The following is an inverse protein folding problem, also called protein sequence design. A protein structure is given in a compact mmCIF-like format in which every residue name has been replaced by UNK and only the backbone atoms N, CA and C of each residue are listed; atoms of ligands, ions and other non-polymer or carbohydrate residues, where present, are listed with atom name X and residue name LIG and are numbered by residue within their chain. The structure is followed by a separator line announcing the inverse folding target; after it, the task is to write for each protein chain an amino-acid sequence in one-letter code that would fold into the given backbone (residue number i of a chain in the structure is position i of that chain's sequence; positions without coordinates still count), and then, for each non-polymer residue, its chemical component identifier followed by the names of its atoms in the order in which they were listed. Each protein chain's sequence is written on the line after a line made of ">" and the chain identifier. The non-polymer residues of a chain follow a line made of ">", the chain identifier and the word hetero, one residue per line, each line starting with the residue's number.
data_IF_265560053812
#
_entry.id   IF_265560053812
#
_cell.length_a   1.000
_cell.length_b   1.000
_cell.length_c   1.000
_cell.angle_alpha   90.00
_cell.angle_beta   90.00
_cell.angle_gamma   90.00
#
_symmetry.space_group_name_H-M   'P 1'
#
loop_
_entity.id
_entity.type
_entity.pdbx_description
1 polymer ?
#
# COMPACT_ATOMS: atom_id res chain seq x y z
N UNK A 1 -23.28 33.90 5.72
CA UNK A 1 -23.17 33.84 4.25
C UNK A 1 -24.00 32.34 3.58
N UNK A 2 -24.80 32.38 2.76
CA UNK A 2 -25.82 31.19 2.36
C UNK A 2 -24.50 29.76 2.04
N UNK A 3 -24.58 28.89 2.05
CA UNK A 3 -23.75 27.45 1.88
C UNK A 3 -24.82 26.52 1.41
N UNK A 4 -23.77 26.49 0.05
CA UNK A 4 -24.72 25.03 -0.99
C UNK A 4 -23.40 24.12 -0.48
N UNK A 5 -23.93 22.75 -0.77
CA UNK A 5 -22.77 21.59 -0.86
C UNK A 5 -23.36 20.46 -1.91
N UNK A 6 -22.51 20.41 -2.62
CA UNK A 6 -22.92 19.26 -3.36
C UNK A 6 -21.79 18.10 -3.36
N UNK A 7 -21.97 17.16 -3.62
CA UNK A 7 -21.21 15.60 -3.40
C UNK A 7 -21.80 14.99 -4.96
N UNK A 8 -20.67 14.08 -5.95
CA UNK A 8 -20.86 13.09 -7.02
C UNK A 8 -20.41 14.53 -7.96
N UNK A 9 -20.16 15.23 -7.71
CA UNK A 9 -20.58 16.54 -9.25
C UNK A 9 -19.50 16.05 -10.55
N UNK A 10 -18.62 15.36 -10.08
CA UNK A 10 -17.70 14.83 -11.36
C UNK A 10 -17.97 13.26 -11.74
N UNK A 11 -18.27 12.58 -13.09
CA UNK A 11 -18.73 11.24 -12.76
C UNK A 11 -17.75 10.43 -13.04
N UNK A 12 -16.40 10.68 -13.14
CA UNK A 12 -15.01 10.01 -13.25
C UNK A 12 -14.54 9.97 -11.92
N UNK A 13 -13.84 11.04 -11.35
CA UNK A 13 -13.60 11.03 -10.04
C UNK A 13 -13.87 10.43 -9.14
N UNK A 14 -12.87 9.86 -8.07
CA UNK A 14 -13.30 8.57 -7.03
C UNK A 14 -14.16 9.07 -5.96
N UNK A 15 -13.93 10.69 -5.67
CA UNK A 15 -15.07 11.57 -5.39
C UNK A 15 -14.67 12.97 -5.76
N UNK A 16 -15.85 13.84 -5.12
CA UNK A 16 -15.75 15.10 -5.49
C UNK A 16 -16.68 16.16 -5.13
N UNK A 17 -16.89 16.88 -4.71
CA UNK A 17 -17.73 18.10 -4.42
C UNK A 17 -17.47 19.26 -4.85
N UNK A 18 -18.45 20.33 -4.75
CA UNK A 18 -18.61 21.08 -4.61
C UNK A 18 -19.14 21.77 -3.43
N UNK A 19 -18.40 23.01 -2.99
CA UNK A 19 -18.55 24.19 -1.57
C UNK A 19 -18.78 25.42 -2.01
N UNK A 20 -19.94 25.92 -1.89
CA UNK A 20 -19.87 27.25 -2.45
C UNK A 20 -20.47 27.80 -0.81
N UNK A 21 -20.23 29.19 -0.34
CA UNK A 21 -20.69 30.05 0.88
C UNK A 21 -20.55 31.43 -0.02
N UNK A 22 -21.70 31.87 -0.11
CA UNK A 22 -21.20 33.04 -0.66
C UNK A 22 -20.93 32.90 -1.97
N UNK A 23 -20.15 33.76 -1.93
CA UNK A 23 -19.27 34.41 -3.07
C UNK A 23 -17.81 33.95 -3.06
N UNK A 24 -17.85 32.54 -2.51
CA UNK A 24 -16.79 31.76 -2.58
C UNK A 24 -17.12 30.38 -2.71
N UNK A 25 -16.55 30.01 -3.80
CA UNK A 25 -16.75 28.75 -4.20
C UNK A 25 -15.06 27.72 -4.47
N UNK A 26 -15.36 25.98 -4.21
CA UNK A 26 -14.03 25.59 -4.32
C UNK A 26 -14.93 23.88 -5.12
N UNK A 27 -14.54 24.00 -6.26
CA UNK A 27 -14.36 22.48 -6.87
C UNK A 27 -13.06 21.31 -5.67
N UNK A 28 -13.46 20.77 -5.41
CA UNK A 28 -12.60 19.70 -4.52
C UNK A 28 -12.51 18.31 -5.08
N UNK A 29 -11.77 17.55 -5.41
CA UNK A 29 -11.79 16.09 -5.97
C UNK A 29 -11.05 15.43 -5.06
N UNK A 30 -10.67 14.08 -5.12
CA UNK A 30 -10.31 12.89 -4.61
C UNK A 30 -9.94 11.97 -5.46
N UNK A 31 -8.69 11.78 -5.06
CA UNK A 31 -7.91 10.34 -5.95
C UNK A 31 -7.41 9.44 -4.64
N UNK A 32 -7.52 8.28 -5.19
CA UNK A 32 -7.01 7.23 -4.36
C UNK A 32 -6.22 6.39 -4.79
N UNK A 33 -5.32 6.13 -4.42
CA UNK A 33 -4.20 5.84 -5.60
C UNK A 33 -3.03 4.38 -4.68
N UNK A 34 -2.88 4.14 -4.94
CA UNK A 34 -1.79 2.70 -4.24
C UNK A 34 -0.84 3.12 -3.82
N UNK A 35 0.26 2.40 -3.07
CA UNK A 35 1.20 2.27 -2.75
C UNK A 35 2.67 3.60 -3.86
N UNK A 36 2.69 3.31 -5.27
CA UNK A 36 3.08 3.62 -6.01
C UNK A 36 2.63 5.24 -6.23
N UNK A 37 1.69 5.89 -5.80
CA UNK A 37 1.32 7.30 -5.71
C UNK A 37 2.18 7.84 -4.41
N UNK A 38 2.29 7.20 -3.67
CA UNK A 38 2.81 7.95 -2.51
C UNK A 38 3.76 8.77 -3.39
N UNK A 39 3.60 10.45 -2.51
CA UNK A 39 4.73 11.26 -2.68
C UNK A 39 6.38 10.88 -1.43
N UNK A 40 7.20 10.65 -2.56
CA UNK A 40 8.13 10.21 -2.17
C UNK A 40 9.40 11.60 -1.93
N UNK A 41 9.71 11.93 -0.48
CA UNK A 41 10.29 13.07 -0.31
C UNK A 41 11.79 12.70 0.25
N UNK A 42 12.81 13.78 -0.14
CA UNK A 42 14.12 13.40 -0.26
C UNK A 42 15.12 14.56 0.49
N UNK A 43 14.80 14.74 2.43
CA UNK A 43 14.75 15.51 2.79
C UNK A 43 16.28 15.48 4.03
N UNK A 44 16.76 16.41 4.61
CA UNK A 44 17.67 16.80 5.58
C UNK A 44 17.46 15.13 6.61
N UNK A 45 16.21 14.63 7.01
CA UNK A 45 15.84 13.84 7.91
C UNK A 45 16.30 11.92 7.21
N UNK A 46 16.50 12.35 5.86
CA UNK A 46 16.28 11.00 4.95
C UNK A 46 15.38 10.67 4.01
N UNK A 47 15.23 9.95 4.09
CA UNK A 47 14.16 9.22 3.00
C UNK A 47 12.37 9.07 3.22
N UNK A 48 11.61 9.80 3.18
CA UNK A 48 10.17 9.79 3.48
C UNK A 48 9.04 9.53 2.69
N UNK A 49 7.79 8.93 2.93
CA UNK A 49 7.02 8.60 1.83
C UNK A 49 5.37 9.35 2.82
N UNK A 50 4.53 10.41 1.69
CA UNK A 50 3.32 10.89 2.32
C UNK A 50 2.35 10.31 1.79
N UNK A 51 1.58 9.44 1.92
CA UNK A 51 0.17 8.86 1.53
C UNK A 51 -0.82 9.92 1.55
N UNK A 52 -0.94 10.65 2.20
CA UNK A 52 -1.46 12.31 2.00
C UNK A 52 -1.07 13.29 1.37
N UNK A 53 -2.13 13.73 0.19
CA UNK A 53 -1.29 14.85 -0.30
C UNK A 53 -2.76 15.94 -0.48
N UNK A 54 -2.56 17.09 0.23
CA UNK A 54 -3.65 18.11 -0.64
C UNK A 54 -3.16 19.20 -1.55
N UNK A 55 -3.51 19.26 -2.41
CA UNK A 55 -3.00 20.91 -3.56
C UNK A 55 -3.97 21.36 -3.92
N UNK A 56 -3.87 22.82 -3.33
CA UNK A 56 -4.35 23.83 -3.46
C UNK A 56 -4.69 25.08 -4.61
N UNK A 57 -5.22 25.22 -5.62
CA UNK A 57 -5.02 25.77 -6.77
C UNK A 57 -5.88 27.09 -6.71
N UNK A 58 -5.25 28.46 -6.56
CA UNK A 58 -5.74 29.54 -6.68
C UNK A 58 -5.68 30.15 -8.11
N UNK A 59 -6.65 30.32 -9.43
CA UNK A 59 -6.23 31.18 -10.02
C UNK A 59 -6.67 32.81 -10.20
N UNK A 60 -6.01 33.42 -10.85
CA UNK A 60 -6.50 34.71 -10.87
C UNK A 60 -7.95 35.29 -11.54
N UNK A 61 -7.99 33.93 -12.00
CA UNK A 61 -9.90 34.40 -12.64
C UNK A 61 -10.70 34.73 -11.39
N UNK A 62 -10.57 33.83 -10.01
CA UNK A 62 -11.08 33.12 -8.91
C UNK A 62 -11.60 34.51 -8.65
N UNK A 63 -10.58 35.84 -8.34
CA UNK A 63 -10.77 36.77 -8.04
C UNK A 63 -11.16 38.13 -8.65
N UNK A 64 -11.51 37.75 -10.28
CA UNK A 64 -11.82 38.47 -11.82
C UNK A 64 -10.31 39.13 -12.29
N UNK A 65 -9.26 38.31 -11.46
CA UNK A 65 -8.22 39.14 -12.36
C UNK A 65 -7.61 38.30 -13.30
N UNK A 66 -6.59 39.07 -14.32
CA UNK A 66 -5.96 38.46 -14.94
C UNK A 66 -4.54 38.31 -14.56
N UNK A 67 -4.21 37.52 -14.60
CA UNK A 67 -2.82 36.81 -14.39
C UNK A 67 -2.13 35.36 -14.71
N UNK A 68 -0.92 35.50 -14.82
CA UNK A 68 -0.29 34.26 -15.30
C UNK A 68 -0.40 32.75 -14.41
N UNK A 69 -0.54 31.53 -15.26
CA UNK A 69 -0.78 30.70 -14.96
C UNK A 69 0.98 29.83 -14.92
N UNK A 70 0.62 28.33 -13.89
CA UNK A 70 2.18 28.14 -14.25
C UNK A 70 2.97 27.68 -12.92
N UNK A 71 2.73 28.92 -11.98
CA UNK A 71 3.80 28.61 -10.68
C UNK A 71 2.70 28.59 -9.23
N UNK A 72 3.13 27.55 -8.89
CA UNK A 72 2.40 27.45 -7.58
C UNK A 72 2.74 28.76 -6.22
N UNK A 73 2.15 29.59 -6.22
CA UNK A 73 2.14 30.84 -5.50
C UNK A 73 2.47 30.04 -3.43
N UNK A 74 3.37 31.22 -3.20
CA UNK A 74 3.50 31.22 -1.57
C UNK A 74 2.20 30.88 -0.99
N UNK A 75 0.84 31.41 -1.65
CA UNK A 75 -0.10 31.59 -1.20
C UNK A 75 -0.67 30.01 -0.91
N UNK A 76 -0.72 29.98 -2.33
CA UNK A 76 -1.48 28.26 -2.60
C UNK A 76 -0.99 27.66 -1.82
N UNK A 77 0.62 27.21 -1.67
CA UNK A 77 1.14 26.35 -0.57
C UNK A 77 0.58 26.48 0.84
N UNK A 78 0.63 27.96 0.93
CA UNK A 78 0.54 28.37 2.78
C UNK A 78 -1.04 27.67 3.10
N UNK A 79 -2.22 28.29 1.97
CA UNK A 79 -3.38 27.50 1.77
C UNK A 79 -3.46 26.07 1.80
N UNK A 80 -2.87 25.24 1.16
CA UNK A 80 -2.94 23.70 1.03
C UNK A 80 -2.65 22.86 2.03
N UNK A 81 -1.05 23.81 2.91
CA UNK A 81 -0.98 22.97 4.20
C UNK A 81 -1.79 23.20 5.24
N UNK A 82 -2.63 24.41 5.38
CA UNK A 82 -3.38 24.71 5.91
C UNK A 82 -4.58 23.76 6.40
N UNK A 83 -5.09 23.18 4.85
CA UNK A 83 -6.43 22.78 4.66
C UNK A 83 -6.00 21.15 4.85
N UNK A 84 -4.45 20.66 4.27
CA UNK A 84 -4.03 19.61 4.81
C UNK A 84 -3.90 19.11 6.36
N UNK A 85 -3.64 20.57 7.64
CA UNK A 85 -3.35 20.34 8.72
C UNK A 85 -4.98 20.04 9.34
N UNK A 86 -5.65 20.77 8.65
CA UNK A 86 -6.88 20.20 9.34
C UNK A 86 -7.42 18.86 9.09
N UNK A 87 -7.42 18.59 8.03
CA UNK A 87 -8.20 17.36 7.48
C UNK A 87 -7.09 15.92 7.83
N UNK A 88 -5.88 16.24 8.27
CA UNK A 88 -5.05 15.22 8.69
C UNK A 88 -5.19 14.46 9.52
N UNK A 89 -5.47 15.03 10.75
CA UNK A 89 -5.94 14.04 12.13
C UNK A 89 -7.18 13.54 12.12
N UNK A 90 -7.87 13.36 11.12
CA UNK A 90 -9.40 12.61 11.17
C UNK A 90 -9.32 11.39 10.21
N UNK A 91 -7.86 11.51 9.40
CA UNK A 91 -7.76 10.43 8.10
C UNK A 91 -7.92 8.72 9.09
N UNK A 92 -8.05 7.60 8.34
CA UNK A 92 -7.63 6.15 9.08
C UNK A 92 -6.50 6.53 9.06
N UNK A 93 -5.84 5.08 9.63
CA UNK A 93 -4.87 4.86 9.63
C UNK A 93 -4.58 4.24 8.75
N UNK A 94 -2.96 4.15 8.01
CA UNK A 94 -2.54 3.31 6.89
C UNK A 94 -3.01 1.78 6.98
N UNK A 95 -2.85 1.15 7.81
CA UNK A 95 -2.99 -0.14 8.20
C UNK A 95 -4.75 -0.88 7.70
N UNK A 96 -5.39 0.15 8.24
CA UNK A 96 -6.92 0.20 8.46
C UNK A 96 -7.56 0.65 6.58
N UNK A 97 -6.67 1.31 6.02
CA UNK A 97 -6.89 2.20 4.66
C UNK A 97 -5.89 2.38 3.96
N UNK A 98 -5.24 1.31 3.16
CA UNK A 98 -3.84 1.44 2.86
C UNK A 98 -4.09 1.85 1.41
N UNK A 99 -4.88 3.20 1.09
CA UNK A 99 -4.87 4.18 -0.25
C UNK A 99 -3.72 5.22 -0.12
N UNK A 100 -3.07 5.41 -0.67
CA UNK A 100 -2.55 7.00 -1.55
C UNK A 100 -3.60 7.89 -1.60
N UNK A 101 -4.18 9.14 -0.50
CA UNK A 101 -5.00 10.02 -0.74
C UNK A 101 -4.76 11.37 -1.35
N UNK A 102 -5.08 11.57 -2.29
CA UNK A 102 -4.87 12.77 -2.73
C UNK A 102 -5.95 13.66 -3.26
N UNK A 103 -6.36 15.21 -2.46
CA UNK A 103 -7.31 16.05 -2.55
C UNK A 103 -6.30 16.91 -3.56
N UNK A 104 -7.31 17.27 -4.49
CA UNK A 104 -6.73 18.71 -5.67
C UNK A 104 -8.47 19.91 -4.92
N UNK A 105 -7.90 20.81 -4.65
CA UNK A 105 -8.91 21.67 -4.61
C UNK A 105 -8.79 23.00 -5.66
N UNK A 106 -9.88 22.98 -6.69
CA UNK A 106 -10.14 24.48 -7.04
C UNK A 106 -10.77 25.79 -7.03
N UNK A 107 -10.41 26.59 -6.24
CA UNK A 107 -11.08 28.01 -6.58
C UNK A 107 -11.75 28.34 -7.31
N UNK A 108 -12.65 28.60 -7.62
CA UNK A 108 -13.67 28.92 -8.86
C UNK A 108 -14.23 30.71 -8.65
N UNK A 109 -14.41 30.45 -7.08
CA UNK A 109 -14.93 32.09 -7.24
C UNK A 109 -14.14 32.42 -5.72
N UNK A 110 -13.95 33.85 -5.27
CA UNK A 110 -13.32 33.87 -3.86
C UNK A 110 -13.65 35.47 -3.29
N UNK A 111 -14.22 35.42 -2.43
CA UNK A 111 -15.09 36.53 -1.63
C UNK A 111 -14.72 36.48 -0.13
N UNK A 112 -13.41 36.03 0.89
CA UNK A 112 -13.07 35.54 2.12
C UNK A 112 -13.49 33.93 2.25
N UNK A 113 -12.10 33.81 2.63
CA UNK A 113 -11.42 32.31 3.32
C UNK A 113 -11.53 31.11 2.42
N UNK A 114 -10.76 31.15 1.05
CA UNK A 114 -11.48 30.10 0.00
C UNK A 114 -10.65 28.60 1.16
N UNK A 115 -9.92 29.24 1.46
CA UNK A 115 -8.55 27.65 2.37
C UNK A 115 -10.08 26.88 3.53
N UNK A 116 -11.10 27.84 3.73
CA UNK A 116 -12.01 27.34 4.88
C UNK A 116 -13.14 26.67 3.77
N UNK A 117 -13.04 26.83 2.63
CA UNK A 117 -14.53 26.40 1.48
C UNK A 117 -13.40 25.29 0.96
N UNK A 118 -12.02 25.25 1.25
CA UNK A 118 -11.35 23.74 0.92
C UNK A 118 -11.36 22.55 1.97
N UNK A 119 -10.67 23.14 2.96
CA UNK A 119 -11.60 22.19 4.21
C UNK A 119 -12.76 21.61 4.22
N UNK A 120 -13.65 22.43 4.07
CA UNK A 120 -15.15 21.83 3.45
C UNK A 120 -15.45 20.94 2.42
N UNK A 121 -15.16 21.45 1.50
CA UNK A 121 -15.06 20.47 0.15
C UNK A 121 -14.28 19.52 0.23
N UNK A 122 -12.66 19.87 0.38
CA UNK A 122 -12.17 18.46 0.68
C UNK A 122 -12.44 17.20 1.93
N UNK A 123 -13.19 17.59 2.86
CA UNK A 123 -13.96 16.76 3.81
C UNK A 123 -14.73 16.26 2.97
N UNK A 124 -15.75 16.67 2.55
CA UNK A 124 -17.11 16.40 1.58
C UNK A 124 -16.32 15.48 0.48
N UNK A 125 -15.65 16.14 -0.19
CA UNK A 125 -14.84 14.90 -1.77
C UNK A 125 -14.08 13.39 -1.46
N UNK A 126 -13.52 13.71 0.11
CA UNK A 126 -13.39 12.25 0.56
C UNK A 126 -14.34 11.35 1.09
N UNK A 127 -15.40 12.08 2.11
CA UNK A 127 -16.55 11.30 2.34
C UNK A 127 -16.98 10.69 0.66
N UNK A 128 -17.44 11.06 0.03
CA UNK A 128 -17.81 10.90 -1.59
C UNK A 128 -16.95 9.75 -2.11
N UNK A 129 -15.65 10.21 -2.02
CA UNK A 129 -14.78 8.58 -2.28
C UNK A 129 -14.62 7.30 -1.32
N UNK A 130 -15.50 7.27 -0.27
CA UNK A 130 -15.49 6.33 1.01
C UNK A 130 -14.41 6.27 0.98
N UNK A 131 -13.54 7.34 1.88
CA UNK A 131 -12.58 7.56 2.81
C UNK A 131 -13.40 7.60 4.24
N UNK A 132 -13.22 6.31 5.17
CA UNK A 132 -13.66 6.55 6.47
C UNK A 132 -12.64 7.13 7.26
N UNK A 133 -13.10 8.65 6.89
CA UNK A 133 -12.64 9.72 8.39
C UNK A 133 -13.32 9.44 9.44
N UNK A 134 -12.90 9.45 10.58
CA UNK A 134 -13.36 9.72 11.83
C UNK A 134 -14.45 10.29 12.22
N UNK A 135 -14.31 11.67 11.93
CA UNK A 135 -15.46 12.82 11.77
C UNK A 135 -15.34 13.61 10.88
N UNK A 136 -16.06 14.50 10.50
CA UNK A 136 -16.66 15.69 9.29
C UNK A 136 -16.40 16.65 10.32
N UNK A 137 -15.13 17.24 9.13
CA UNK A 137 -14.40 18.28 9.48
C UNK A 137 -14.88 19.96 8.63
N UNK A 138 -15.06 21.02 9.27
CA UNK A 138 -15.68 22.16 8.42
C UNK A 138 -14.25 23.11 9.40
N UNK A 139 -14.48 24.29 8.51
CA UNK A 139 -13.95 25.08 8.57
C UNK A 139 -14.70 26.60 8.77
N UNK A 140 -13.97 27.70 9.82
CA UNK A 140 -14.43 28.94 9.32
C UNK A 140 -13.35 29.89 9.18
N UNK A 141 -13.42 31.45 9.25
CA UNK A 141 -12.53 32.13 9.03
C UNK A 141 -13.10 33.55 10.52
N UNK A 142 -12.88 33.78 10.95
CA UNK A 142 -13.15 34.84 12.14
C UNK A 142 -12.66 36.37 11.83
N UNK A 143 -12.34 37.12 12.31
CA UNK A 143 -12.00 38.64 12.37
C UNK A 143 -12.20 39.38 13.61
N UNK A 144 -11.22 40.62 13.54
CA UNK A 144 -11.64 41.06 14.92
C UNK A 144 -11.92 42.59 14.11
N UNK A 145 -12.25 43.59 15.38
CA UNK A 145 -12.05 45.36 15.15
C UNK A 145 -11.74 45.46 16.64
N UNK A 146 -10.73 46.08 16.92
CA UNK A 146 -10.10 46.63 18.27
C UNK A 146 -10.56 48.06 18.28
N UNK A 147 -10.89 48.68 18.38
CA UNK A 147 -11.22 50.07 19.10
C UNK A 147 -11.04 50.75 20.55
N UNK A 148 -9.32 50.81 21.04
CA UNK A 148 -8.96 51.23 22.29
C UNK A 148 -9.24 49.53 22.80
N UNK A 149 -10.50 50.04 23.98
CA UNK A 149 -10.27 48.85 24.77
C UNK A 149 -11.80 48.07 24.42
N UNK A 150 -12.12 48.26 23.42
CA UNK A 150 -13.51 47.72 23.08
C UNK A 150 -13.29 46.80 21.60
N UNK A 151 -13.72 45.66 21.87
CA UNK A 151 -13.59 45.04 20.21
C UNK A 151 -14.88 44.05 19.89
N UNK A 152 -15.23 44.02 18.67
CA UNK A 152 -15.97 42.85 17.93
C UNK A 152 -15.47 41.91 17.71
N UNK A 153 -15.48 40.80 17.69
CA UNK A 153 -15.41 39.68 16.83
C UNK A 153 -16.41 39.04 15.66
N UNK A 154 -15.81 39.45 14.37
CA UNK A 154 -17.14 39.06 13.57
C UNK A 154 -16.65 37.39 13.05
N UNK A 155 -17.54 36.73 11.98
CA UNK A 155 -17.93 35.62 12.13
C UNK A 155 -17.97 35.51 10.42
N UNK A 156 -17.30 34.64 10.13
CA UNK A 156 -17.38 34.16 8.35
C UNK A 156 -17.19 35.36 7.89
N UNK A 157 -15.85 35.92 7.51
CA UNK A 157 -15.44 37.17 7.08
C UNK A 157 -15.11 37.20 5.81
N UNK A 158 -15.49 38.41 5.14
CA UNK A 158 -15.67 38.51 3.16
C UNK A 158 -13.69 39.17 3.42
N UNK A 159 -13.59 39.16 2.47
CA UNK A 159 -11.99 39.64 2.12
C UNK A 159 -11.90 40.94 2.30
N UNK A 160 -12.64 41.88 2.44
CA UNK A 160 -12.16 43.58 3.04
C UNK A 160 -12.47 43.54 4.35
N UNK A 161 -13.48 42.76 5.04
CA UNK A 161 -12.92 42.38 6.84
C UNK A 161 -11.86 41.86 6.82
N UNK A 162 -11.12 40.91 6.14
CA UNK A 162 -10.25 40.19 6.42
C UNK A 162 -8.66 41.49 6.04
N UNK A 163 -9.10 42.03 5.44
CA UNK A 163 -7.57 43.19 5.13
C UNK A 163 -7.76 44.28 5.78
N UNK A 164 -8.86 44.69 6.44
CA UNK A 164 -9.10 45.97 7.05
C UNK A 164 -9.25 45.77 8.21
N UNK A 165 -9.52 44.37 8.70
CA UNK A 165 -9.59 44.03 10.24
C UNK A 165 -8.49 43.55 11.24
N UNK A 166 -8.60 43.88 12.46
CA UNK A 166 -6.80 43.89 12.89
C UNK A 166 -6.56 42.46 13.56
N UNK A 167 -7.06 41.36 13.24
CA UNK A 167 -6.55 40.28 13.01
C UNK A 167 -7.63 39.57 12.27
N UNK A 168 -7.36 38.70 11.47
CA UNK A 168 -7.53 37.46 10.80
C UNK A 168 -7.61 36.02 11.72
N UNK A 169 -8.40 35.45 12.02
CA UNK A 169 -7.91 33.95 11.99
C UNK A 169 -8.80 32.25 11.82
N UNK A 170 -8.37 31.31 11.20
CA UNK A 170 -9.02 30.44 10.69
C UNK A 170 -8.87 29.77 11.40
N UNK A 171 -10.19 28.60 12.31
CA UNK A 171 -10.76 27.47 12.49
C UNK A 171 -11.08 26.33 12.20
N UNK A 172 -10.11 25.28 11.96
CA UNK A 172 -10.89 24.06 11.37
C UNK A 172 -10.81 22.92 12.35
N UNK A 173 -11.92 22.10 12.03
CA UNK A 173 -12.29 21.05 13.28
C UNK A 173 -13.06 20.41 12.92
N UNK A 174 -13.73 19.63 13.90
CA UNK A 174 -15.30 18.53 13.84
C UNK A 174 -15.58 19.25 14.97
N UNK A 175 -16.65 18.48 15.36
CA UNK A 175 -17.86 18.99 16.29
C UNK A 175 -16.99 18.27 18.08
N UNK A 176 -15.98 17.49 17.97
CA UNK A 176 -15.19 17.06 18.95
C UNK A 176 -14.25 18.20 19.48
N UNK A 177 -13.66 18.80 18.63
CA UNK A 177 -12.51 19.73 18.76
C UNK A 177 -12.13 20.19 17.81
N UNK A 178 -10.87 20.90 18.03
CA UNK A 178 -10.39 21.70 17.02
C UNK A 178 -9.03 20.94 16.11
N UNK A 179 -9.02 20.95 14.85
CA UNK A 179 -7.96 20.49 14.20
C UNK A 179 -6.66 20.73 13.76
N UNK A 180 -6.97 22.31 13.45
CA UNK A 180 -5.98 23.21 12.40
C UNK A 180 -6.57 24.43 13.38
N UNK A 181 -5.94 25.49 13.69
CA UNK A 181 -5.87 26.92 13.73
C UNK A 181 -4.88 27.61 12.68
N UNK A 182 -5.02 28.67 12.50
CA UNK A 182 -3.82 30.24 11.87
C UNK A 182 -4.75 31.07 12.27
N UNK A 183 -3.26 31.83 12.59
CA UNK A 183 -4.27 33.48 13.08
C UNK A 183 -3.15 34.89 12.39
N UNK A 184 -3.31 35.72 11.66
CA UNK A 184 -2.73 36.78 11.78
C UNK A 184 -3.19 38.00 12.55
N UNK A 185 -2.46 38.23 12.93
CA UNK A 185 -2.24 39.45 14.01
C UNK A 185 -1.58 40.76 13.80
N UNK A 186 -2.58 41.81 13.38
CA UNK A 186 -2.32 43.06 13.16
C UNK A 186 -2.00 44.37 13.91
N UNK A 187 -2.26 43.97 15.04
CA UNK A 187 -2.65 44.83 16.38
C UNK A 187 -1.06 43.96 17.01
N UNK A 188 -0.70 45.08 17.96
CA UNK A 188 0.34 44.70 19.36
C UNK A 188 0.20 43.11 19.93
N UNK A 189 -1.08 42.78 20.04
CA UNK A 189 -1.91 41.56 21.07
C UNK A 189 -2.83 41.68 21.00
N UNK A 190 -3.32 39.96 21.02
CA UNK A 190 -4.77 40.26 21.63
C UNK A 190 -4.95 39.56 23.15
N UNK A 191 -6.36 39.93 23.64
CA UNK A 191 -6.27 39.49 25.82
C UNK A 191 -7.02 38.24 25.41
N UNK A 192 -6.81 37.56 26.28
CA UNK A 192 -7.55 35.98 26.81
C UNK A 192 -8.81 36.17 26.31
N UNK A 193 -9.63 37.06 26.99
CA UNK A 193 -10.87 37.61 26.61
C UNK A 193 -11.61 37.51 25.06
N UNK A 194 -10.29 37.94 24.18
CA UNK A 194 -10.88 38.08 22.80
C UNK A 194 -10.66 37.00 22.15
N UNK A 195 -10.02 36.32 22.61
CA UNK A 195 -9.40 34.76 22.72
C UNK A 195 -10.96 33.73 22.75
N UNK A 196 -10.90 33.62 23.85
CA UNK A 196 -12.03 33.15 24.38
C UNK A 196 -13.56 33.11 23.66
N UNK A 197 -13.76 34.73 23.49
CA UNK A 197 -14.96 34.74 22.46
C UNK A 197 -14.85 34.58 21.38
N UNK A 198 -13.81 34.69 20.63
CA UNK A 198 -13.34 34.66 19.10
C UNK A 198 -13.76 32.78 19.00
N UNK A 199 -13.09 32.15 20.08
CA UNK A 199 -13.08 30.58 19.89
C UNK A 199 -14.75 30.03 19.65
N UNK A 200 -15.07 30.44 21.30
CA UNK A 200 -16.62 30.11 21.32
C UNK A 200 -18.01 30.41 19.99
N UNK A 201 -17.58 32.10 19.05
CA UNK A 201 -18.28 32.28 18.12
C UNK A 201 -17.69 31.23 16.85
N UNK A 202 -16.44 30.84 16.77
CA UNK A 202 -16.06 29.83 15.92
C UNK A 202 -16.48 28.10 16.01
N UNK A 203 -16.88 27.83 17.24
CA UNK A 203 -17.34 26.99 17.27
C UNK A 203 -19.02 26.43 16.83
N UNK A 204 -19.63 27.87 17.58
CA UNK A 204 -20.74 28.09 16.87
C UNK A 204 -21.00 28.00 15.53
N UNK A 205 -20.39 28.76 14.77
CA UNK A 205 -20.17 28.58 12.95
C UNK A 205 -19.71 27.77 12.77
N UNK A 206 -18.68 26.78 12.78
CA UNK A 206 -18.08 25.59 12.74
C UNK A 206 -19.00 24.13 12.68
N UNK A 207 -20.05 24.34 13.49
CA UNK A 207 -20.76 23.37 13.66
C UNK A 207 -22.18 24.23 12.98
N UNK A 208 -22.56 24.98 12.29
CA UNK A 208 -23.83 25.36 11.89
C UNK A 208 -23.41 25.03 10.30
N UNK A 209 -22.01 25.69 9.93
CA UNK A 209 -21.03 24.85 8.23
C UNK A 209 -21.52 23.12 8.15
N UNK A 210 -21.01 22.77 9.43
CA UNK A 210 -21.23 20.79 9.62
C UNK A 210 -22.76 20.68 9.39
N UNK A 211 -23.58 21.33 9.93
CA UNK A 211 -25.48 21.25 9.56
C UNK A 211 -25.61 21.56 8.38
N UNK A 212 -24.62 22.27 7.83
CA UNK A 212 -24.95 22.56 6.33
C UNK A 212 -23.99 21.56 5.31
N UNK A 213 -23.54 21.06 5.67
CA UNK A 213 -22.36 19.88 4.71
C UNK A 213 -22.96 18.94 4.66
N UNK A 214 -23.71 18.27 6.32
CA UNK A 214 -24.68 17.42 6.29
C UNK A 214 -26.16 17.32 5.32
N UNK A 215 -26.72 17.75 5.02
CA UNK A 215 -27.25 18.07 4.18
C UNK A 215 -27.08 17.30 2.51
N UNK A 216 -25.74 17.14 2.25
CA UNK A 216 -25.50 16.97 1.12
C UNK A 216 -24.70 15.38 1.46
N UNK A 217 -24.42 15.20 2.58
CA UNK A 217 -23.56 14.04 2.73
C UNK A 217 -23.25 13.64 4.41
N UNK A 218 -24.30 12.89 4.96
CA UNK A 218 -23.88 13.26 6.65
C UNK A 218 -22.90 12.16 6.67
N UNK A 219 -22.16 11.40 6.14
CA UNK A 219 -21.18 10.18 6.85
C UNK A 219 -20.40 10.16 5.29
N UNK A 220 -19.08 9.10 5.61
CA UNK A 220 -18.47 8.82 4.31
C UNK A 220 -19.31 7.66 3.60
N UNK A 221 -19.31 7.38 2.13
CA UNK A 221 -19.69 6.40 1.35
C UNK A 221 -19.30 5.15 2.36
N UNK A 222 -19.87 3.72 2.46
CA UNK A 222 -19.56 2.34 2.49
C UNK A 222 -18.26 1.98 1.67
N UNK A 223 -18.43 2.06 0.72
CA UNK A 223 -17.69 1.66 -0.52
C UNK A 223 -17.10 2.91 -0.95
N UNK A 224 -15.83 1.92 -1.54
CA UNK A 224 -14.61 3.22 -2.70
C UNK A 224 -15.57 3.39 -3.64
N UNK A 225 -15.27 4.55 -4.47
CA UNK A 225 -16.09 4.70 -5.59
C UNK A 225 -15.42 3.40 -6.40
N UNK A 226 -16.14 3.37 -7.34
CA UNK A 226 -16.22 2.17 -8.78
C UNK A 226 -14.94 2.55 -9.40
N UNK A 227 -14.49 3.65 -9.77
CA UNK A 227 -13.40 4.35 -10.17
C UNK A 227 -12.47 3.87 -9.42
N UNK A 228 -12.37 4.02 -8.24
CA UNK A 228 -11.42 3.96 -8.02
C UNK A 228 -10.81 2.44 -7.71
N UNK A 229 -8.85 2.08 -7.41
CA UNK A 229 -8.33 1.07 -7.81
C UNK A 229 -9.41 0.48 -6.52
N UNK A 230 -9.12 -1.12 -6.35
CA UNK A 230 -9.36 -1.75 -5.11
C UNK A 230 -8.36 -2.43 -4.61
N UNK A 231 -8.03 -3.05 -3.35
CA UNK A 231 -6.77 -3.10 -2.55
C UNK A 231 -7.56 -4.16 -1.90
N UNK A 232 -7.33 -5.56 -2.15
CA UNK A 232 -7.33 -6.83 -1.00
C UNK A 232 -5.81 -7.21 -0.64
N UNK A 233 -6.10 -7.47 0.87
CA UNK A 233 -4.51 -8.12 1.12
C UNK A 233 -4.92 -9.05 1.87
N UNK A 234 -3.72 -10.20 1.63
CA UNK A 234 -3.88 -11.11 2.33
C UNK A 234 -2.65 -11.66 3.15
N UNK A 235 -2.33 -12.17 3.94
CA UNK A 235 -1.36 -12.65 4.68
C UNK A 235 -0.83 -14.21 4.51
N UNK A 236 0.17 -14.15 4.12
CA UNK A 236 1.65 -15.48 4.13
C UNK A 236 2.50 -15.67 4.79
N UNK A 237 3.10 -16.80 5.34
CA UNK A 237 4.09 -16.99 5.90
C UNK A 237 4.71 -16.73 5.33
N UNK A 238 6.37 -16.03 6.01
CA UNK A 238 7.22 -15.32 6.38
C UNK A 238 8.44 -16.32 4.84
N UNK A 239 8.15 -17.48 5.34
CA UNK A 239 9.13 -18.67 4.56
C UNK A 239 8.78 -18.98 2.81
N UNK A 240 7.30 -18.32 2.74
CA UNK A 240 6.91 -18.00 1.84
C UNK A 240 6.85 -16.79 0.83
N UNK A 241 7.48 -16.17 1.06
CA UNK A 241 8.18 -14.43 0.58
C UNK A 241 8.94 -15.00 -0.85
N UNK A 242 9.79 -15.58 -0.54
CA UNK A 242 10.65 -15.54 -1.45
C UNK A 242 10.22 -17.02 -2.87
N UNK A 243 9.32 -17.44 -1.83
CA UNK A 243 8.47 -17.99 -3.19
C UNK A 243 7.75 -17.34 -4.30
N UNK A 244 6.96 -16.53 -3.69
CA UNK A 244 6.08 -15.33 -4.00
C UNK A 244 6.76 -14.89 -5.30
N UNK A 245 7.93 -13.92 -4.39
CA UNK A 245 8.50 -13.00 -5.22
C UNK A 245 9.90 -14.25 -6.24
N UNK A 246 10.00 -14.90 -6.03
CA UNK A 246 10.75 -15.28 -7.04
C UNK A 246 12.12 -14.92 -7.20
N UNK A 247 13.02 -15.75 -8.43
CA UNK A 247 14.53 -15.38 -8.17
C UNK A 247 14.65 -14.06 -8.74
N UNK A 248 15.12 -12.95 -8.00
CA UNK A 248 15.47 -11.59 -8.67
C UNK A 248 13.91 -11.02 -9.07
N UNK A 249 12.67 -11.21 -8.55
CA UNK A 249 11.46 -10.73 -8.91
C UNK A 249 10.82 -11.23 -10.05
N UNK A 250 11.04 -12.88 -10.41
CA UNK A 250 10.43 -13.54 -11.91
C UNK A 250 8.96 -13.53 -11.55
N UNK A 251 9.07 -14.44 -10.55
CA UNK A 251 7.69 -14.48 -10.57
C UNK A 251 6.11 -14.02 -10.09
N UNK A 252 6.97 -12.69 -9.28
CA UNK A 252 6.02 -11.55 -9.01
C UNK A 252 5.77 -10.76 -10.33
N UNK A 253 6.54 -10.69 -10.63
CA UNK A 253 6.71 -10.05 -12.23
C UNK A 253 5.30 -10.93 -13.23
N UNK A 254 5.83 -12.07 -13.29
CA UNK A 254 4.73 -12.88 -14.37
C UNK A 254 3.18 -12.88 -13.68
N UNK A 255 3.20 -12.95 -12.58
CA UNK A 255 1.84 -12.44 -11.65
C UNK A 255 0.96 -11.63 -12.42
N UNK A 256 2.18 -10.04 -12.04
CA UNK A 256 1.46 -9.40 -12.80
C UNK A 256 1.16 -9.15 -13.90
N UNK A 257 2.53 -9.87 -15.07
CA UNK A 257 2.08 -9.53 -16.54
C UNK A 257 0.91 -9.87 -17.04
N UNK A 258 0.86 -11.49 -16.46
CA UNK A 258 -0.59 -12.90 -16.50
C UNK A 258 -2.07 -11.70 -16.27
N UNK A 259 -1.93 -11.33 -15.01
CA UNK A 259 -3.22 -10.86 -13.98
C UNK A 259 -3.63 -9.55 -14.88
N UNK A 260 -3.17 -8.39 -14.51
CA UNK A 260 -2.93 -7.37 -14.76
C UNK A 260 -2.86 -6.41 -13.58
N UNK A 261 -3.53 -7.12 -12.12
CA UNK A 261 -3.05 -6.74 -11.29
C UNK A 261 -1.78 -6.21 -10.88
N UNK A 262 -1.71 -5.37 -9.94
CA UNK A 262 -0.73 -5.11 -8.83
C UNK A 262 -0.69 -5.57 -7.65
N UNK A 263 1.03 -6.19 -7.60
CA UNK A 263 1.15 -7.21 -5.99
C UNK A 263 2.49 -6.44 -5.39
N UNK A 264 2.24 -5.76 -4.31
CA UNK A 264 3.13 -5.38 -3.25
C UNK A 264 3.17 -6.59 -1.54
N UNK A 265 4.15 -6.78 -1.60
CA UNK A 265 4.36 -7.85 -0.65
C UNK A 265 5.33 -6.97 0.81
N UNK A 266 5.29 -7.21 1.40
CA UNK A 266 5.71 -6.33 2.73
C UNK A 266 7.01 -7.77 3.36
N UNK A 267 7.90 -7.16 4.56
CA UNK A 267 9.02 -8.32 5.28
C UNK A 267 7.88 -8.91 5.84
N UNK A 268 6.80 -8.84 6.21
CA UNK A 268 5.67 -9.20 7.52
C UNK A 268 4.90 -10.50 6.84
N UNK A 269 4.87 -10.22 5.71
CA UNK A 269 4.05 -11.57 4.67
C UNK A 269 2.89 -10.79 4.42
N UNK A 270 2.55 -9.37 4.48
CA UNK A 270 1.17 -8.93 4.15
C UNK A 270 1.30 -8.38 2.69
N UNK A 271 0.61 -9.32 1.89
CA UNK A 271 0.50 -8.98 -0.07
C UNK A 271 -0.78 -7.83 -0.16
N UNK A 272 -0.67 -6.76 -0.85
CA UNK A 272 -1.35 -6.18 -1.25
C UNK A 272 -1.75 -6.19 -2.62
N UNK A 273 -3.02 -7.19 -3.25
CA UNK A 273 -3.32 -6.75 -4.11
C UNK A 273 -4.20 -5.92 -4.81
N UNK A 274 -3.62 -5.24 -5.89
CA UNK A 274 -4.51 -3.97 -6.43
C UNK A 274 -4.93 -3.80 -7.82
N UNK A 275 -5.96 -3.63 -8.04
CA UNK A 275 -6.40 -3.32 -9.64
C UNK A 275 -8.06 -2.82 -9.70
N UNK A 276 -7.96 -1.94 -10.66
CA UNK A 276 -10.02 -1.15 -11.37
C UNK A 276 -10.81 -2.42 -11.57
N UNK A 277 -10.09 -4.12 -11.55
CA UNK A 277 -10.80 -5.04 -12.13
C UNK A 277 -11.04 -5.71 -11.43
N UNK A 278 -12.08 -6.57 -10.29
CA UNK A 278 -12.11 -7.43 -9.61
C UNK A 278 -11.67 -9.19 -9.91
N UNK A 279 -11.44 -9.14 -11.32
CA UNK A 279 -11.22 -10.50 -11.91
C UNK A 279 -9.86 -10.61 -12.03
N UNK A 280 -9.25 -9.45 -11.68
CA UNK A 280 -7.43 -9.13 -12.18
C UNK A 280 -6.90 -9.50 -10.90
N UNK A 281 -7.70 -9.17 -9.68
CA UNK A 281 -7.41 -9.30 -8.10
C UNK A 281 -8.06 -10.84 -8.18
N UNK A 282 -8.77 -11.05 -8.20
CA UNK A 282 -9.16 -12.91 -8.02
C UNK A 282 -8.29 -13.81 -8.62
N UNK A 283 -7.36 -13.68 -9.74
CA UNK A 283 -6.61 -14.27 -11.05
C UNK A 283 -5.45 -14.04 -10.36
N UNK A 284 -4.98 -12.92 -9.73
CA UNK A 284 -3.49 -13.16 -8.67
C UNK A 284 -3.78 -13.54 -7.39
N UNK A 285 -4.86 -13.34 -6.72
CA UNK A 285 -4.74 -13.83 -5.22
C UNK A 285 -5.02 -15.19 -5.75
N UNK A 286 -5.75 -16.15 -6.33
CA UNK A 286 -5.94 -17.80 -6.65
C UNK A 286 -3.79 -18.32 -7.02
N UNK A 287 -3.45 -17.58 -7.84
CA UNK A 287 -1.97 -17.68 -8.22
C UNK A 287 -1.24 -17.51 -7.03
N UNK A 288 -1.23 -16.69 -6.22
CA UNK A 288 -0.38 -16.68 -5.03
C UNK A 288 -0.83 -17.34 -3.90
N UNK A 289 -2.04 -18.32 -4.00
CA UNK A 289 -2.47 -19.05 -2.70
C UNK A 289 -1.70 -20.44 -3.13
N UNK A 290 -1.78 -20.74 -4.64
CA UNK A 290 -1.28 -21.81 -5.31
C UNK A 290 0.25 -22.23 -5.08
N UNK A 291 0.86 -21.00 -4.85
CA UNK A 291 2.15 -20.75 -4.95
C UNK A 291 2.25 -21.25 -3.58
N UNK A 292 1.29 -20.65 -2.26
CA UNK A 292 1.63 -20.87 -0.82
C UNK A 292 1.21 -22.39 -0.10
N UNK A 293 0.20 -22.54 -0.73
CA UNK A 293 -0.46 -23.89 -0.43
C UNK A 293 0.77 -24.46 -0.05
N UNK A 294 0.67 -25.12 0.65
CA UNK A 294 0.97 -26.57 1.21
C UNK A 294 0.71 -27.69 1.19
N UNK A 295 1.39 -29.02 0.64
CA UNK A 295 0.85 -30.34 0.55
C UNK A 295 0.22 -30.81 1.94
N UNK A 296 -0.79 -31.38 2.51
CA UNK A 296 -1.24 -32.15 3.25
C UNK A 296 -1.30 -33.72 3.39
N UNK A 297 -0.21 -34.01 4.18
CA UNK A 297 -0.48 -35.28 4.51
C UNK A 297 -2.41 -36.09 4.45
N UNK A 298 -2.28 -37.16 3.30
CA UNK A 298 -3.12 -37.91 3.75
C UNK A 298 -4.70 -37.02 2.85
N UNK A 299 -4.50 -35.94 2.37
CA UNK A 299 -4.99 -35.16 1.56
C UNK A 299 -5.05 -36.00 -0.35
N UNK A 300 -5.69 -35.94 -1.28
CA UNK A 300 -6.29 -36.08 -2.31
C UNK A 300 -6.44 -34.94 -3.43
N UNK A 301 -5.02 -35.06 -4.35
CA UNK A 301 -5.06 -33.83 -5.52
C UNK A 301 -5.06 -34.71 -6.78
N UNK A 302 -5.43 -33.75 -7.75
CA UNK A 302 -5.40 -33.76 -8.95
C UNK A 302 -4.10 -33.43 -9.48
N UNK A 303 -3.41 -34.11 -10.39
CA UNK A 303 -1.94 -33.90 -10.84
C UNK A 303 -1.83 -34.61 -12.46
N UNK A 304 -0.76 -33.95 -12.81
CA UNK A 304 -0.18 -34.38 -14.37
C UNK A 304 0.99 -34.88 -14.19
N UNK A 305 1.31 -36.38 -15.12
CA UNK A 305 2.62 -36.79 -15.04
C UNK A 305 3.56 -35.95 -15.88
N UNK A 306 4.47 -35.40 -15.26
CA UNK A 306 5.64 -34.73 -15.79
C UNK A 306 6.95 -35.65 -16.27
N UNK A 307 6.79 -36.69 -15.57
CA UNK A 307 8.62 -37.47 -15.97
C UNK A 307 8.05 -38.75 -15.13
N UNK A 308 8.27 -39.71 -16.25
CA UNK A 308 8.48 -41.29 -15.96
C UNK A 308 9.99 -41.44 -15.59
N UNK A 309 10.22 -42.45 -14.60
CA UNK A 309 11.68 -42.89 -14.06
C UNK A 309 11.96 -44.65 -13.56
N UNK A 310 12.04 -45.08 -14.20
CA UNK A 310 13.09 -46.73 -13.63
C UNK A 310 12.39 -47.45 -12.06
N UNK A 311 11.68 -46.46 -11.51
CA UNK A 311 10.98 -46.37 -9.81
C UNK A 311 10.30 -45.62 -9.99
N UNK A 312 9.60 -44.99 -10.34
CA UNK A 312 8.03 -44.39 -10.29
C UNK A 312 8.11 -43.33 -11.42
N UNK A 313 6.57 -42.49 -10.95
CA UNK A 313 6.26 -41.46 -11.48
C UNK A 313 6.97 -39.90 -10.97
N UNK A 314 7.31 -39.01 -11.49
CA UNK A 314 6.67 -37.69 -11.04
C UNK A 314 5.29 -36.89 -11.45
N UNK A 315 4.83 -36.47 -10.21
CA UNK A 315 3.42 -36.08 -10.74
C UNK A 315 3.37 -34.45 -10.36
N UNK A 316 3.10 -34.01 -10.85
CA UNK A 316 2.58 -31.92 -10.90
C UNK A 316 1.42 -32.06 -10.16
N UNK A 317 1.26 -32.15 -8.74
CA UNK A 317 -0.19 -31.78 -8.42
C UNK A 317 -0.67 -30.86 -7.73
N UNK A 318 0.41 -29.80 -7.55
CA UNK A 318 0.03 -28.13 -7.37
C UNK A 318 0.79 -27.32 -7.37
N UNK A 319 0.43 -27.02 -8.55
CA UNK A 319 0.88 -25.51 -9.88
C UNK A 319 2.10 -24.84 -9.45
N UNK A 320 3.09 -25.95 -9.57
CA UNK A 320 4.60 -26.35 -9.23
C UNK A 320 5.45 -27.12 -8.21
N UNK A 321 4.74 -27.81 -7.57
CA UNK A 321 5.43 -28.69 -6.98
C UNK A 321 4.81 -30.17 -7.43
N UNK A 322 6.44 -30.81 -7.62
CA UNK A 322 6.21 -32.18 -7.91
C UNK A 322 6.36 -33.42 -6.96
N UNK A 323 5.57 -34.34 -6.95
CA UNK A 323 5.38 -35.49 -5.98
C UNK A 323 6.30 -36.63 -6.86
N UNK A 324 6.69 -37.60 -5.85
CA UNK A 324 6.79 -39.07 -6.45
C UNK A 324 5.71 -39.83 -6.17
N UNK A 325 5.16 -40.35 -7.18
CA UNK A 325 4.53 -41.90 -7.37
C UNK A 325 5.34 -43.28 -7.49
N UNK A 326 5.98 -43.69 -6.00
CA UNK A 326 6.89 -45.21 -5.93
C UNK A 326 6.13 -46.12 -7.16
N UNK A 327 6.90 -47.14 -7.82
CA UNK A 327 6.00 -48.13 -8.55
C UNK A 327 5.36 -48.51 -7.93
N UNK A 328 5.95 -48.98 -6.44
CA UNK A 328 4.59 -50.04 -5.54
C UNK A 328 3.74 -48.99 -4.95
N UNK A 329 3.33 -47.43 -5.26
CA UNK A 329 2.18 -46.99 -4.93
C UNK A 329 1.08 -46.66 -6.11
N UNK A 330 1.56 -47.49 -7.19
CA UNK A 330 0.98 -46.90 -8.67
C UNK A 330 -0.89 -47.59 -8.34
N UNK A 331 -0.28 -49.16 -8.61
CA UNK A 331 -1.62 -50.07 -8.01
C UNK A 331 -1.36 -50.86 -7.17
N UNK A 332 -2.29 -51.62 -7.02
CA UNK A 332 -2.06 -52.66 -5.59
C UNK A 332 -1.64 -54.26 -6.16
N UNK A 333 -1.44 -54.21 -7.61
CA UNK A 333 -0.60 -55.34 -7.60
C UNK A 333 0.45 -55.08 -8.38
N UNK A 334 1.74 -56.10 -8.41
CA UNK A 334 2.86 -55.77 -8.59
C UNK A 334 3.08 -55.21 -9.92
N UNK A 335 3.95 -53.89 -10.52
CA UNK A 335 3.81 -53.48 -11.36
C UNK A 335 5.11 -53.35 -11.93
N UNK A 336 6.13 -54.13 -13.06
CA UNK A 336 7.27 -54.28 -13.27
C UNK A 336 7.85 -53.24 -14.02
N UNK A 337 6.92 -52.21 -14.72
CA UNK A 337 7.57 -50.75 -15.27
C UNK A 337 6.51 -49.68 -14.89
N UNK A 338 6.74 -48.34 -14.71
CA UNK A 338 5.91 -47.54 -14.69
C UNK A 338 5.38 -46.81 -16.03
N UNK A 339 5.74 -47.30 -16.62
CA UNK A 339 5.30 -46.51 -17.82
C UNK A 339 4.52 -47.85 -18.52
N UNK A 340 4.26 -49.11 -17.93
CA UNK A 340 2.90 -49.72 -18.40
C UNK A 340 1.10 -49.26 -17.31
N UNK A 341 1.45 -48.73 -16.64
CA UNK A 341 0.43 -47.81 -15.96
C UNK A 341 0.35 -45.85 -16.26
N UNK A 342 1.10 -45.65 -16.14
CA UNK A 342 0.65 -43.87 -16.49
C UNK A 342 1.66 -44.06 -17.89
N UNK A 343 0.94 -42.51 -18.41
CA UNK A 343 2.05 -42.04 -19.22
C UNK A 343 2.19 -40.66 -19.26
N UNK A 344 3.44 -39.88 -19.63
CA UNK A 344 3.63 -38.60 -19.85
C UNK A 344 2.24 -37.83 -20.26
N UNK A 345 2.02 -36.77 -18.80
CA UNK A 345 1.49 -35.63 -19.73
C UNK A 345 -0.36 -35.91 -19.21
N UNK A 346 -0.27 -37.38 -18.65
CA UNK A 346 -1.75 -37.75 -18.37
C UNK A 346 -2.19 -37.13 -16.92
N UNK A 347 -3.25 -37.34 -16.55
CA UNK A 347 -3.99 -36.62 -15.39
C UNK A 347 -4.08 -37.72 -14.90
N UNK A 348 -3.57 -37.65 -13.19
CA UNK A 348 -3.74 -39.20 -12.71
C UNK A 348 -4.43 -38.28 -11.09
N UNK A 349 -4.83 -38.90 -10.24
CA UNK A 349 -5.24 -38.82 -8.63
C UNK A 349 -4.62 -39.00 -7.60
N UNK A 350 -3.67 -38.32 -7.04
CA UNK A 350 -2.66 -38.88 -6.03
C UNK A 350 -3.18 -38.66 -4.55
N UNK A 351 -2.96 -39.16 -3.47
CA UNK A 351 -2.76 -38.89 -2.33
C UNK A 351 -1.82 -38.37 -1.72
N UNK A 352 -1.50 -37.54 -0.79
CA UNK A 352 -0.14 -37.50 -0.49
C UNK A 352 0.09 -38.41 0.84
N UNK A 353 1.25 -39.07 0.97
CA UNK A 353 1.72 -40.40 2.26
C UNK A 353 2.49 -39.34 3.15
N UNK A 354 3.74 -38.56 2.73
CA UNK A 354 4.51 -38.32 3.52
C UNK A 354 4.99 -37.08 2.78
N UNK A 355 5.47 -35.89 3.70
CA UNK A 355 6.78 -34.78 3.10
C UNK A 355 7.70 -35.36 4.07
N UNK A 356 8.99 -35.58 3.50
CA UNK A 356 10.63 -36.03 3.98
C UNK A 356 10.83 -34.16 4.81
N UNK A 357 12.00 -34.24 5.38
CA UNK A 357 12.54 -33.28 6.01
C UNK A 357 13.06 -32.22 4.88
N UNK A 358 13.40 -32.65 4.03
CA UNK A 358 13.52 -31.78 2.43
C UNK A 358 12.61 -31.55 1.58
N UNK A 359 11.79 -31.30 2.01
CA UNK A 359 10.36 -31.27 1.36
C UNK A 359 9.79 -31.59 0.01
N UNK A 360 10.90 -33.09 0.11
CA UNK A 360 10.03 -33.78 -1.21
C UNK A 360 8.79 -34.90 -0.56
N UNK A 361 8.23 -34.46 -1.73
CA UNK A 361 6.46 -35.40 -1.11
C UNK A 361 6.22 -36.81 -2.02
N UNK A 362 5.89 -38.02 -1.07
CA UNK A 362 5.45 -39.01 -1.77
C UNK A 362 4.19 -39.03 -1.88
N UNK A 363 3.64 -39.64 -3.21
CA UNK A 363 2.13 -39.79 -3.15
C UNK A 363 1.95 -41.04 -3.64
N UNK A 364 1.01 -41.26 -3.57
CA UNK A 364 0.21 -42.84 -3.49
C UNK A 364 -1.07 -42.80 -5.05
N UNK A 365 -1.18 -43.42 -6.05
CA UNK A 365 -2.35 -43.84 -6.70
C UNK A 365 -3.01 -44.71 -6.34
N UNK A 366 -2.43 -45.51 -5.64
CA UNK A 366 -2.86 -47.01 -5.04
C UNK A 366 -4.12 -46.56 -4.39
N UNK A 367 -4.24 -45.79 -3.56
CA UNK A 367 -5.38 -45.90 -2.44
C UNK A 367 -6.30 -44.47 -2.72
N UNK A 368 -6.20 -44.52 -3.88
CA UNK A 368 -6.92 -43.64 -4.60
C UNK A 368 -7.93 -44.04 -5.95
N UNK A 369 -9.51 -44.01 -5.98
CA UNK A 369 -9.92 -44.35 -7.11
C UNK A 369 -9.50 -43.38 -8.17
N UNK A 370 -9.45 -44.00 -9.78
CA UNK A 370 -8.58 -43.05 -10.17
C UNK A 370 -10.17 -42.07 -11.22
N UNK A 371 -11.23 -42.90 -10.85
CA UNK A 371 -12.00 -42.52 -11.85
C UNK A 371 -13.01 -41.09 -10.59
N UNK A 372 -13.61 -41.93 -9.47
CA UNK A 372 -14.61 -41.17 -8.67
C UNK A 372 -13.58 -40.33 -7.24
N UNK A 373 -12.51 -40.55 -7.26
CA UNK A 373 -11.33 -39.67 -6.41
C UNK A 373 -11.60 -40.33 -5.12
N UNK A 374 -12.54 -41.17 -4.66
CA UNK A 374 -12.36 -41.63 -2.67
C UNK A 374 -11.19 -42.11 -2.88
N UNK A 375 -10.92 -41.99 -1.33
CA UNK A 375 -10.33 -42.96 -0.85
C UNK A 375 -10.36 -44.67 -1.06
N UNK A 376 -9.80 -45.52 -1.39
CA UNK A 376 -9.33 -46.64 -1.20
C UNK A 376 -8.56 -47.28 0.03
N UNK A 377 -9.21 -48.31 0.67
CA UNK A 377 -8.68 -49.06 1.77
C UNK A 377 -7.29 -49.87 1.59
N UNK A 378 -6.14 -49.05 2.28
CA UNK A 378 -4.87 -49.46 2.08
C UNK A 378 -4.81 -51.68 2.92
N UNK A 379 -4.88 -51.89 1.94
CA UNK A 379 -5.09 -53.66 2.27
C UNK A 379 -3.21 -54.04 2.37
N UNK A 380 -2.37 -53.02 2.64
CA UNK A 380 -1.37 -53.71 2.99
C UNK A 380 -0.93 -53.52 4.54
N UNK A 381 -0.17 -54.28 5.16
CA UNK A 381 0.16 -54.03 6.67
C UNK A 381 1.20 -53.04 6.50
N UNK A 382 1.18 -51.89 7.53
CA UNK A 382 1.89 -51.43 8.19
C UNK A 382 3.36 -51.24 7.78
N UNK A 383 4.03 -50.66 7.33
CA UNK A 383 5.63 -50.92 7.15
C UNK A 383 6.31 -50.25 8.26
N UNK A 384 6.86 -51.56 8.71
CA UNK A 384 8.03 -51.54 9.98
C UNK A 384 8.45 -49.95 9.85
N UNK A 385 8.93 -49.42 11.04
CA UNK A 385 9.59 -48.24 11.23
C UNK A 385 11.48 -48.91 10.01
N UNK A 386 11.97 -48.40 9.46
CA UNK A 386 13.16 -48.82 8.71
C UNK A 386 14.26 -48.21 10.50
N UNK A 387 14.68 -49.33 11.27
CA UNK A 387 15.59 -49.08 12.42
C UNK A 387 16.91 -48.95 11.71
N UNK A 388 17.03 -47.55 12.56
CA UNK A 388 18.34 -47.23 12.14
C UNK A 388 19.64 -48.35 12.04
N UNK A 389 20.31 -48.57 11.01
CA UNK A 389 21.19 -49.15 10.57
C UNK A 389 22.63 -48.45 11.48
N UNK A 390 22.90 -48.75 12.65
CA UNK A 390 24.37 -48.29 13.30
C UNK A 390 25.44 -48.33 12.11
N UNK A 391 26.44 -47.79 12.04
CA UNK A 391 27.71 -48.00 11.64
C UNK A 391 28.30 -49.40 11.49
N UNK A 392 28.29 -50.31 10.73
CA UNK A 392 29.34 -51.66 11.07
C UNK A 392 30.61 -51.00 10.90
N UNK A 393 31.31 -51.81 12.07
CA UNK A 393 32.85 -51.38 12.83
C UNK A 393 33.63 -52.23 11.81
N UNK A 394 34.87 -51.33 11.22
CA UNK A 394 35.94 -51.93 10.09
C UNK A 394 36.57 -52.73 11.09
N UNK A 395 36.76 -53.50 10.83
CA UNK A 395 38.03 -54.44 10.65
C UNK A 395 39.10 -54.54 10.26
N UNK A 396 39.99 -54.26 11.56
CA UNK A 396 41.62 -54.31 11.25
C UNK A 396 42.13 -55.36 10.75
N UNK A 397 42.70 -54.84 9.63
CA UNK A 397 44.18 -55.55 8.63
C UNK A 397 45.29 -54.75 8.33
N UNK A 398 46.37 -54.52 9.35
CA UNK A 398 47.42 -54.39 9.28
C UNK A 398 48.41 -54.36 8.39
N UNK A 399 49.78 -53.68 8.24
CA UNK A 399 51.20 -53.61 8.00
C UNK A 399 51.74 -52.71 6.97
N UNK A 400 52.56 -52.22 7.28
CA UNK A 400 53.87 -51.85 6.79
C UNK A 400 53.87 -50.72 5.75
N UNK A 401 54.45 -49.55 6.20
CA UNK A 401 55.95 -49.52 6.31
C UNK A 401 56.46 -48.65 5.39
N UNK A 402 57.08 -47.16 5.30
CA UNK A 402 57.37 -46.70 4.23
C UNK A 402 57.95 -45.11 4.62
N UNK A 403 59.41 -45.00 5.28
CA UNK A 403 59.94 -44.02 5.85
C UNK A 403 60.12 -43.10 4.18
N UNK A 404 59.81 -41.85 4.11
CA UNK A 404 60.97 -40.93 3.97
C UNK A 404 60.53 -39.27 3.61
N UNK A 405 60.95 -38.47 4.68
CA UNK A 405 61.84 -37.35 4.68
C UNK A 405 61.63 -36.22 3.38
N UNK A 406 61.61 -35.33 3.64
CA UNK A 406 62.31 -34.05 3.46
C UNK A 406 61.31 -33.05 2.55
N UNK A 407 61.02 -31.91 2.86
CA UNK A 407 61.79 -30.85 4.00
C UNK A 407 61.66 -29.33 3.12
N UNK A 408 61.11 -28.59 4.13
CA UNK A 408 61.61 -26.77 3.86
C UNK A 408 60.72 -26.13 2.84
N UNK A 409 60.27 -25.02 2.91
CA UNK A 409 60.33 -24.10 3.56
C UNK A 409 59.99 -23.04 3.15
N UNK A 410 59.24 -21.63 3.73
CA UNK A 410 58.34 -20.37 2.91
C UNK A 410 59.24 -20.03 2.11
N UNK A 411 59.32 -18.37 2.14
CA UNK A 411 58.44 -17.58 2.53
C UNK A 411 58.02 -16.99 1.73
N UNK A 412 56.90 -15.79 2.86
CA UNK A 412 56.53 -14.51 1.93
C UNK A 412 57.09 -13.55 1.49
N UNK A 413 56.50 -12.54 0.26
CA UNK A 413 56.98 -11.42 -0.34
C UNK A 413 56.06 -10.48 -0.23
N UNK A 414 55.67 -9.67 0.70
CA UNK A 414 55.26 -8.49 -0.02
C UNK A 414 55.48 -7.43 -1.09
N UNK A 415 54.84 -7.09 -1.65
CA UNK A 415 55.81 -5.83 -2.39
C UNK A 415 54.64 -4.80 -2.69
N UNK A 416 54.72 -3.47 -2.04
CA UNK A 416 54.34 -2.36 -2.45
C UNK A 416 55.22 -1.89 -3.91
N UNK A 417 53.93 -0.85 -4.42
CA UNK A 417 54.33 0.18 -5.64
C UNK A 417 53.55 0.57 -6.48
N UNK A 418 52.99 1.54 -6.00
CA UNK A 418 53.75 2.96 -6.09
C UNK A 418 53.56 3.76 -7.71
N UNK A 419 52.29 4.25 -7.98
CA UNK A 419 51.93 4.96 -8.99
C UNK A 419 50.83 6.16 -9.10
N UNK A 420 51.46 6.91 -8.51
CA UNK A 420 50.70 8.39 -8.82
C UNK A 420 50.47 8.51 -10.36
N UNK A 421 49.05 9.58 -10.59
CA UNK A 421 49.00 10.24 -11.82
C UNK A 421 48.14 11.20 -11.34
N UNK A 422 48.28 12.53 -11.08
CA UNK A 422 47.63 13.85 -11.41
C UNK A 422 46.76 13.76 -12.78
N UNK A 423 45.20 14.12 -12.49
CA UNK A 423 44.67 14.82 -13.61
C UNK A 423 43.30 15.29 -13.26
N UNK A 424 43.88 16.46 -12.62
CA UNK A 424 42.83 17.58 -12.32
C UNK A 424 41.93 17.95 -13.71
N UNK A 425 40.36 17.79 -13.16
CA UNK A 425 39.25 18.29 -13.45
C UNK A 425 38.48 19.53 -13.32
N UNK A 426 38.53 20.60 -14.23
CA UNK A 426 37.76 21.84 -13.61
C UNK A 426 36.20 21.21 -13.31
N UNK A 427 35.47 21.47 -12.60
CA UNK A 427 34.19 21.70 -11.97
C UNK A 427 33.58 22.53 -13.07
N UNK A 428 33.30 22.13 -13.64
CA UNK A 428 31.94 23.19 -15.25
C UNK A 428 30.84 23.42 -13.66
N UNK A 429 30.80 24.84 -13.72
CA UNK A 429 30.16 25.89 -13.30
C UNK A 429 29.13 26.14 -14.70
N UNK A 430 27.55 26.11 -14.18
CA UNK A 430 26.49 26.55 -15.42
C UNK A 430 26.59 27.64 -15.29
N UNK A 431 26.36 28.06 -16.40
CA UNK A 431 26.55 29.57 -17.21
C UNK A 431 25.37 30.31 -16.55
N UNK A 432 24.57 30.01 -15.20
CA UNK A 432 23.26 31.18 -15.12
C UNK A 432 23.78 31.38 -13.57
N UNK A 433 25.23 31.23 -13.25
CA UNK A 433 25.68 31.42 -11.95
C UNK A 433 26.57 32.62 -12.28
N UNK A 434 27.02 33.22 -13.67
CA UNK A 434 27.88 34.00 -14.11
C UNK A 434 27.30 35.31 -14.34
N UNK A 435 26.79 35.95 -13.07
CA UNK A 435 26.39 37.77 -13.05
C UNK A 435 25.96 37.95 -12.05
#
# INVERSE_FOLDING_TARGET
>A
RPIEAMVGLLPRTHGSALFTRGETQAICTTTLGTKDAEQMIDGLEGLSYNHFMLHYNFPPYSVGEVGRFGFTSRRETGHGKLAWRALHPVLPTHEDFPYTIRILSDITESNGSSSMATVCGGCLSMMDAGVPIERPVSGIAMGLILEGDEFAVLSDILGDEDHLGDMDFKVAGSESGITSLQMDIKVAGITQEIMKTALEQAKAGRAHILGEMSKALTGARTEVSKHAPRIETMQIDKSKIRDVIGTGGKVIREIVAETGAKVDIDDEGVIKISSSNADEIEAAKKWIEGIVEEAEVGKIYNGKVVNIVDFGAFVNFMGGKDGLVHVSEMKNERVEKPTDVVSEGQEVKVKVLEIDQRGKVLLSMRVVDQETGEELEDTRPPREPRGDRGPRGGGDRGGRGGDRRGGRGGPRRDRDGGGKKDGGGEAHVPDFLKD
#
